data_IF_990476257106
#
_entry.id   IF_990476257106
#
_cell.length_a   1.000
_cell.length_b   1.000
_cell.length_c   1.000
_cell.angle_alpha   90.00
_cell.angle_beta   90.00
_cell.angle_gamma   90.00
#
_symmetry.space_group_name_H-M   'P 1'
#
loop_
_entity.id
_entity.type
_entity.pdbx_description
1 polymer ?
#
# COMPACT_ATOMS: atom_id res chain seq x y z
N UNK A 1 14.06 22.26 7.77
CA UNK A 1 12.98 21.72 7.59
C UNK A 1 13.66 20.07 6.68
N UNK A 2 14.93 20.28 6.36
CA UNK A 2 15.61 19.07 5.75
C UNK A 2 15.11 17.28 6.31
N UNK A 3 15.47 17.57 7.54
CA UNK A 3 15.25 16.23 8.20
C UNK A 3 13.43 15.48 7.89
N UNK A 4 12.08 16.62 7.89
CA UNK A 4 11.04 16.26 8.07
C UNK A 4 10.43 15.51 6.36
N UNK A 5 11.24 16.70 5.37
CA UNK A 5 11.64 15.82 3.99
C UNK A 5 12.26 14.62 3.75
N UNK A 6 12.81 14.03 4.94
CA UNK A 6 13.69 13.15 4.47
C UNK A 6 13.06 12.04 5.03
N UNK A 7 12.30 12.55 6.04
CA UNK A 7 11.24 11.18 7.07
C UNK A 7 10.29 11.07 5.50
N UNK A 8 9.82 11.99 5.25
CA UNK A 8 8.49 11.65 4.44
C UNK A 8 8.65 10.68 3.20
N UNK A 9 10.01 11.22 2.57
CA UNK A 9 10.78 10.50 1.75
C UNK A 9 10.82 9.11 1.86
N UNK A 10 11.55 8.64 2.68
CA UNK A 10 11.50 7.59 3.19
C UNK A 10 9.81 6.60 3.44
N UNK A 11 9.13 7.02 3.90
CA UNK A 11 7.69 6.56 4.34
C UNK A 11 7.27 6.65 2.89
N UNK A 12 7.39 7.20 2.34
CA UNK A 12 6.69 6.95 0.80
C UNK A 12 7.53 5.83 0.09
N UNK A 13 8.73 5.47 -0.02
CA UNK A 13 9.47 4.92 -0.31
C UNK A 13 8.83 3.16 0.45
N UNK A 14 8.55 3.25 1.27
CA UNK A 14 8.09 2.33 2.15
C UNK A 14 6.57 1.58 1.84
N UNK A 15 5.80 2.67 1.76
CA UNK A 15 4.89 2.54 1.08
C UNK A 15 4.93 1.86 -0.06
N UNK A 16 5.25 2.33 -1.30
CA UNK A 16 5.43 2.04 -2.53
C UNK A 16 6.17 0.69 -2.48
N UNK A 17 7.11 0.54 -1.89
CA UNK A 17 7.88 -1.14 -1.70
C UNK A 17 6.37 -2.39 -1.02
N UNK A 18 5.47 -1.90 0.03
CA UNK A 18 4.42 -2.51 0.10
C UNK A 18 3.38 -2.81 -1.14
N UNK A 19 3.38 -2.00 -2.02
CA UNK A 19 2.40 -2.09 -2.95
C UNK A 19 1.94 -2.98 -3.72
N UNK A 20 2.73 -3.82 -4.08
CA UNK A 20 2.95 -5.39 -4.84
C UNK A 20 3.28 -6.20 -4.27
N UNK A 21 3.89 -6.39 -3.91
CA UNK A 21 4.28 -7.83 -2.91
C UNK A 21 3.02 -8.91 -3.08
N UNK A 22 2.02 -8.30 -2.30
CA UNK A 22 0.50 -9.27 -2.09
C UNK A 22 0.09 -9.24 -3.32
N UNK A 23 0.89 -8.91 -5.04
CA UNK A 23 -0.11 -9.00 -6.11
C UNK A 23 1.50 -10.28 -6.60
N UNK A 24 2.86 -9.48 -6.80
CA UNK A 24 3.60 -10.18 -7.25
C UNK A 24 4.18 -11.88 -6.16
N UNK A 25 3.95 -12.28 -4.84
CA UNK A 25 3.88 -13.20 -4.24
C UNK A 25 3.18 -14.58 -5.13
N UNK A 26 2.16 -14.17 -5.55
CA UNK A 26 0.89 -15.31 -5.91
C UNK A 26 1.62 -16.02 -7.05
N UNK A 27 2.11 -15.34 -8.09
CA UNK A 27 2.04 -15.84 -9.27
C UNK A 27 3.44 -17.75 -9.34
N UNK A 28 4.59 -16.96 -8.38
CA UNK A 28 5.04 -18.13 -8.52
C UNK A 28 4.81 -19.23 -7.53
N UNK A 29 3.65 -19.07 -6.30
CA UNK A 29 3.19 -19.94 -5.83
C UNK A 29 2.00 -20.44 -6.37
N UNK A 30 1.18 -20.59 -7.75
CA UNK A 30 0.18 -20.78 -8.16
C UNK A 30 0.32 -21.96 -8.70
N UNK A 31 0.88 -22.80 -9.15
CA UNK A 31 1.05 -23.86 -9.05
C UNK A 31 0.50 -24.69 -7.66
N UNK A 32 1.46 -24.39 -6.76
CA UNK A 32 0.87 -24.74 -5.53
C UNK A 32 -0.58 -24.37 -4.75
N UNK A 33 -0.90 -23.71 -4.97
CA UNK A 33 -2.15 -22.53 -4.74
C UNK A 33 -3.30 -23.39 -5.13
N UNK A 34 -2.89 -23.80 -6.17
CA UNK A 34 -4.22 -24.79 -7.13
C UNK A 34 -4.58 -26.29 -6.79
N UNK A 35 -2.86 -26.68 -6.36
CA UNK A 35 -3.17 -27.96 -6.01
C UNK A 35 -3.76 -27.81 -4.45
N UNK A 36 -3.70 -27.00 -3.93
CA UNK A 36 -3.45 -27.37 -2.04
C UNK A 36 -5.61 -26.70 -2.18
N UNK A 37 -6.13 -25.72 -3.08
CA UNK A 37 -7.30 -25.08 -2.84
C UNK A 37 -7.80 -26.03 -3.91
N UNK A 38 -7.92 -27.04 -4.90
CA UNK A 38 -8.17 -27.72 -5.63
C UNK A 38 -9.09 -26.65 -6.75
N UNK A 39 -8.67 -24.96 -6.96
CA UNK A 39 -9.47 -24.41 -7.87
C UNK A 39 -9.03 -24.71 -9.55
N UNK A 40 -9.71 -24.16 -10.07
CA UNK A 40 -9.85 -24.05 -11.87
C UNK A 40 -8.70 -23.44 -12.52
N UNK A 41 -8.05 -23.25 -13.77
CA UNK A 41 -7.21 -22.46 -14.43
C UNK A 41 -8.23 -20.45 -14.40
N UNK A 42 -9.32 -20.87 -14.50
CA UNK A 42 -9.77 -19.73 -14.45
C UNK A 42 -10.37 -18.75 -13.32
N UNK A 43 -10.53 -19.65 -12.02
CA UNK A 43 -10.28 -18.96 -10.61
C UNK A 43 -8.58 -18.38 -10.25
N UNK A 44 -7.59 -19.12 -10.64
CA UNK A 44 -6.93 -18.75 -10.74
C UNK A 44 -6.13 -17.07 -11.61
N UNK A 45 -7.02 -17.34 -12.71
CA UNK A 45 -6.85 -16.33 -13.48
C UNK A 45 -7.58 -15.37 -13.00
N UNK A 46 -8.03 -15.26 -12.39
CA UNK A 46 -9.45 -14.12 -11.44
C UNK A 46 -8.51 -13.91 -10.60
N UNK A 47 -7.83 -14.44 -9.85
CA UNK A 47 -7.25 -14.28 -8.31
C UNK A 47 -5.73 -13.22 -8.44
N UNK A 48 -5.44 -12.98 -10.24
CA UNK A 48 -4.61 -12.26 -10.37
C UNK A 48 -5.09 -11.05 -11.23
N UNK A 49 -6.30 -11.32 -11.43
CA UNK A 49 -6.45 -10.09 -12.95
C UNK A 49 -7.41 -9.14 -11.72
N UNK A 50 -8.52 -9.93 -10.76
CA UNK A 50 -9.23 -9.15 -9.87
C UNK A 50 -8.70 -7.78 -8.95
N UNK A 51 -7.05 -7.83 -8.64
CA UNK A 51 -6.58 -6.84 -7.90
C UNK A 51 -6.59 -5.72 -9.22
N UNK A 52 -6.28 -6.04 -10.40
CA UNK A 52 -5.94 -4.89 -11.48
C UNK A 52 -7.27 -3.94 -11.79
N UNK A 53 -8.06 -5.13 -11.94
CA UNK A 53 -9.81 -4.87 -12.23
C UNK A 53 -10.18 -3.51 -11.46
N UNK A 54 -9.84 -3.97 -9.95
CA UNK A 54 -9.90 -3.58 -8.60
C UNK A 54 -9.22 -1.95 -9.08
N UNK A 55 -7.90 -1.61 -9.17
CA UNK A 55 -7.12 -0.78 -8.94
C UNK A 55 -7.40 0.14 -10.54
N UNK A 56 -8.00 -0.05 -11.74
CA UNK A 56 -8.67 0.65 -12.70
C UNK A 56 -9.77 1.16 -12.51
N UNK A 57 -10.60 0.49 -11.72
CA UNK A 57 -11.77 1.10 -11.41
C UNK A 57 -11.91 2.23 -10.21
N UNK A 58 -10.94 2.02 -9.33
CA UNK A 58 -10.56 2.92 -8.43
C UNK A 58 -9.92 4.44 -9.07
N UNK A 59 -9.18 4.05 -9.93
CA UNK A 59 -8.65 4.97 -10.95
C UNK A 59 -9.12 6.01 -10.97
N UNK A 60 -10.60 5.65 -12.04
CA UNK A 60 -11.85 6.23 -11.95
C UNK A 60 -12.36 7.00 -11.06
N UNK A 61 -12.74 6.42 -10.25
CA UNK A 61 -12.92 7.17 -9.07
C UNK A 61 -12.08 8.06 -7.96
N UNK A 62 -11.09 7.88 -8.49
CA UNK A 62 -9.97 9.34 -7.72
C UNK A 62 -10.46 10.59 -7.06
N UNK A 63 -10.97 11.05 -8.49
CA UNK A 63 -11.44 12.71 -7.90
C UNK A 63 -12.64 12.15 -7.25
N UNK A 64 -13.72 11.54 -7.23
CA UNK A 64 -15.15 11.43 -5.74
C UNK A 64 -14.10 11.10 -4.48
N UNK A 65 -13.01 10.30 -4.65
CA UNK A 65 -11.72 10.05 -3.40
C UNK A 65 -11.50 11.42 -2.58
N UNK A 66 -10.87 11.80 -3.37
CA UNK A 66 -10.31 13.44 -3.23
C UNK A 66 -11.43 14.40 -2.19
N UNK A 67 -12.28 14.28 -2.93
CA UNK A 67 -13.87 15.30 -2.57
C UNK A 67 -14.12 14.58 -1.03
N UNK A 68 -14.34 13.34 -0.58
CA UNK A 68 -15.11 13.00 0.41
C UNK A 68 -14.03 12.48 1.40
N UNK A 69 -12.60 11.69 1.27
CA UNK A 69 -11.68 11.06 2.40
C UNK A 69 -10.57 12.08 2.29
N UNK A 70 -10.50 12.56 3.53
CA UNK A 70 -8.87 13.00 3.34
C UNK A 70 -7.54 12.28 3.26
N UNK A 71 -6.79 12.62 2.65
CA UNK A 71 -5.40 11.69 2.57
C UNK A 71 -5.08 11.09 3.19
N UNK A 72 -4.83 11.35 4.63
CA UNK A 72 -4.41 10.53 5.93
C UNK A 72 -5.29 9.61 5.80
N UNK A 73 -6.93 9.49 6.01
CA UNK A 73 -7.26 8.49 6.24
C UNK A 73 -7.45 7.61 4.86
N UNK A 74 -7.26 7.89 2.98
CA UNK A 74 -7.45 7.46 2.28
C UNK A 74 -6.15 6.38 2.21
N UNK A 75 -4.75 6.55 2.83
CA UNK A 75 -3.53 5.95 2.90
C UNK A 75 -3.90 5.23 4.14
N UNK A 76 -3.98 4.93 5.21
CA UNK A 76 -4.00 4.67 6.51
C UNK A 76 -5.11 3.48 6.07
N UNK A 77 -6.77 3.67 5.47
CA UNK A 77 -7.55 2.60 5.49
C UNK A 77 -6.90 1.66 4.36
N UNK A 78 -6.19 2.33 3.37
CA UNK A 78 -5.64 1.51 2.21
C UNK A 78 -4.41 0.40 2.72
N UNK A 79 -3.97 1.09 3.39
CA UNK A 79 -2.50 -0.16 4.19
C UNK A 79 -3.43 -0.96 5.13
N UNK A 80 -4.20 -0.44 6.10
CA UNK A 80 -5.11 -1.18 6.63
C UNK A 80 -6.12 -3.19 5.67
N UNK A 81 -6.33 -2.38 4.44
CA UNK A 81 -6.60 -3.07 3.90
C UNK A 81 -5.69 -4.35 3.11
N UNK A 82 -4.47 -3.53 2.59
CA UNK A 82 -2.98 -4.35 2.32
C UNK A 82 -3.31 -5.60 3.57
N UNK A 83 -2.84 -4.88 4.99
CA UNK A 83 -2.21 -5.54 5.96
C UNK A 83 -3.90 -7.14 6.21
N UNK A 84 -4.75 -6.41 6.21
CA UNK A 84 -5.82 -7.62 6.75
C UNK A 84 -6.11 -8.75 5.41
N UNK A 85 -6.06 -8.11 3.90
CA UNK A 85 -6.14 -8.87 2.69
C UNK A 85 -4.42 -9.98 2.67
N UNK A 86 -3.78 -9.51 2.91
CA UNK A 86 -2.24 -10.18 3.44
C UNK A 86 -2.22 -11.29 4.41
N UNK A 87 -3.43 -10.95 5.80
CA UNK A 87 -3.32 -11.69 6.78
C UNK A 87 -4.62 -13.04 6.79
N UNK A 88 -5.30 -12.56 5.75
CA UNK A 88 -6.22 -13.28 5.52
C UNK A 88 -5.78 -14.64 4.61
N UNK A 89 -4.97 -14.71 4.10
CA UNK A 89 -4.20 -15.82 3.32
C UNK A 89 -3.34 -16.45 4.20
N UNK A 90 -3.30 -16.42 5.52
CA UNK A 90 -3.10 -17.24 6.89
C UNK A 90 -4.13 -18.37 6.83
N UNK A 91 -5.08 -17.49 6.79
CA UNK A 91 -6.35 -18.67 7.75
C UNK A 91 -7.04 -19.84 6.98
N UNK A 92 -7.12 -20.31 5.97
CA UNK A 92 -6.99 -21.14 4.91
C UNK A 92 -7.01 -21.08 3.73
N UNK A 93 -6.43 -22.30 2.71
CA UNK A 93 -6.32 -21.86 1.29
C UNK A 93 -7.49 -22.23 0.52
N UNK A 94 -8.54 -21.40 0.97
CA UNK A 94 -9.83 -21.62 0.23
C UNK A 94 -10.24 -20.97 -0.75
N UNK A 95 -10.41 -20.90 -2.00
CA UNK A 95 -10.77 -20.03 -3.00
C UNK A 95 -11.11 -18.83 -2.78
N UNK A 96 -12.53 -18.93 -2.15
CA UNK A 96 -13.22 -17.89 -2.24
C UNK A 96 -12.30 -16.76 -1.10
N UNK A 97 -11.85 -17.37 -0.01
CA UNK A 97 -10.48 -16.30 0.70
C UNK A 97 -9.55 -15.57 0.21
N UNK A 98 -9.31 -16.28 -0.94
CA UNK A 98 -7.94 -16.04 -1.65
C UNK A 98 -8.42 -14.70 -2.61
N UNK A 99 -9.32 -15.18 -2.88
CA UNK A 99 -10.55 -14.24 -4.14
C UNK A 99 -10.55 -12.75 -3.20
N UNK A 100 -11.11 -13.03 -2.15
CA UNK A 100 -11.40 -11.87 -1.16
C UNK A 100 -10.16 -10.86 -0.55
N UNK A 101 -8.88 -11.87 -0.34
CA UNK A 101 -7.75 -10.94 -0.10
C UNK A 101 -7.38 -10.37 -1.04
N UNK A 102 -7.10 -10.84 -2.70
CA UNK A 102 -6.95 -10.06 -3.53
C UNK A 102 -7.91 -9.11 -4.28
N UNK A 103 -8.92 -8.56 -3.68
CA UNK A 103 -9.99 -8.06 -3.93
C UNK A 103 -9.73 -6.88 -3.33
N UNK A 104 -9.81 -7.20 -1.48
CA UNK A 104 -9.35 -5.95 -0.63
C UNK A 104 -7.85 -5.68 -0.71
N UNK A 105 -6.89 -6.14 -0.98
CA UNK A 105 -5.29 -5.80 -1.24
C UNK A 105 -5.75 -4.96 -3.13
N UNK A 106 -6.59 -5.44 -3.91
CA UNK A 106 -6.38 -4.66 -5.02
C UNK A 106 -7.27 -3.18 -4.59
N UNK A 107 -8.19 -3.12 -4.16
CA UNK A 107 -9.13 -1.85 -3.38
C UNK A 107 -8.08 -0.76 -2.59
N UNK A 108 -7.37 -1.79 -1.69
CA UNK A 108 -6.21 -0.68 -1.17
C UNK A 108 -4.95 0.00 -1.86
N UNK A 109 -4.78 -0.83 -2.37
CA UNK A 109 -3.61 -0.28 -3.89
C UNK A 109 -4.33 0.69 -4.73
N UNK A 110 -5.19 0.36 -5.44
CA UNK A 110 -6.06 1.21 -6.15
C UNK A 110 -6.20 2.88 -5.26
N UNK A 111 -6.82 2.50 -4.02
CA UNK A 111 -7.02 4.03 -3.51
C UNK A 111 -5.55 4.80 -3.54
N UNK A 112 -4.20 4.41 -3.44
CA UNK A 112 -3.06 4.70 -2.98
C UNK A 112 -2.67 5.04 -4.09
N UNK A 113 -2.52 4.53 -5.06
CA UNK A 113 -2.66 5.19 -6.51
C UNK A 113 -3.39 5.75 -6.81
N UNK A 114 -4.01 6.14 -6.58
CA UNK A 114 -5.18 7.22 -6.84
C UNK A 114 -4.70 8.69 -6.54
N UNK A 115 -4.35 8.70 -4.90
CA UNK A 115 -4.14 9.51 -4.30
C UNK A 115 -3.31 9.99 -4.15
N UNK A 116 -1.73 8.87 -4.25
CA UNK A 116 -0.60 9.49 -3.98
C UNK A 116 -0.07 10.39 -4.80
N UNK A 117 -0.06 10.36 -6.10
CA UNK A 117 0.07 11.28 -7.14
C UNK A 117 -0.09 12.88 -6.81
N UNK A 118 -1.28 13.15 -5.89
CA UNK A 118 -1.51 14.57 -5.72
C UNK A 118 -1.07 14.82 -3.88
N UNK A 119 -0.21 13.93 -3.35
CA UNK A 119 0.33 13.86 -2.25
C UNK A 119 2.11 14.49 -2.40
N UNK A 120 2.16 13.96 -3.47
CA UNK A 120 3.53 13.89 -4.27
C UNK A 120 3.57 15.68 -4.45
N UNK A 121 2.69 15.48 -5.37
CA UNK A 121 2.42 17.25 -6.29
C UNK A 121 2.27 18.15 -5.42
N UNK A 122 1.79 17.92 -4.04
CA UNK A 122 1.40 18.92 -2.77
C UNK A 122 2.53 19.09 -1.95
N UNK A 123 3.65 17.99 -1.64
CA UNK A 123 4.42 18.67 -0.48
C UNK A 123 5.68 18.89 -1.34
N UNK A 124 6.15 18.30 -2.36
CA UNK A 124 7.32 18.32 -3.02
C UNK A 124 7.30 18.93 -3.88
N UNK A 125 6.11 19.52 -4.67
CA UNK A 125 6.50 20.75 -5.68
C UNK A 125 7.20 20.79 -6.83
N UNK A 126 8.63 21.42 -6.56
CA UNK A 126 9.36 21.31 -7.57
C UNK A 126 10.39 20.00 -7.58
N UNK A 127 10.46 19.43 -6.51
CA UNK A 127 10.91 18.04 -6.56
C UNK A 127 9.90 16.96 -7.30
N UNK A 128 9.02 17.41 -7.70
CA UNK A 128 7.76 16.74 -7.67
C UNK A 128 8.11 15.28 -8.91
N UNK A 129 8.49 15.77 -9.85
CA UNK A 129 9.43 14.76 -11.11
C UNK A 129 10.17 13.31 -10.09
N UNK A 130 11.21 14.31 -9.41
CA UNK A 130 11.95 13.07 -8.79
C UNK A 130 11.74 12.07 -7.81
N UNK A 131 10.53 13.03 -7.09
CA UNK A 131 9.96 12.14 -5.98
C UNK A 131 8.73 10.90 -6.78
N UNK A 132 8.24 11.55 -7.68
CA UNK A 132 7.10 10.41 -8.52
C UNK A 132 8.32 9.49 -9.28
N UNK A 133 9.65 9.76 -10.02
CA UNK A 133 10.69 8.34 -10.30
C UNK A 133 10.99 7.48 -9.15
N UNK A 134 11.04 7.63 -7.98
CA UNK A 134 11.44 7.44 -6.80
C UNK A 134 10.36 6.42 -6.34
N UNK A 135 9.00 6.73 -6.40
CA UNK A 135 8.26 6.41 -5.87
C UNK A 135 7.65 5.13 -7.05
N UNK A 136 7.81 5.32 -8.21
CA UNK A 136 7.76 4.40 -9.12
C UNK A 136 8.73 3.32 -9.06
N UNK A 137 9.89 3.68 -9.24
CA UNK A 137 11.10 2.88 -8.33
C UNK A 137 10.65 1.82 -7.51
N UNK A 138 9.91 2.46 -6.16
CA UNK A 138 9.67 1.86 -5.12
C UNK A 138 8.71 0.44 -5.32
N UNK A 139 7.76 1.60 -6.40
CA UNK A 139 6.06 -0.11 -6.85
C UNK A 139 6.74 -0.70 -7.34
N UNK A 140 8.27 -0.98 -8.17
CA UNK A 140 8.76 -2.28 -9.29
C UNK A 140 9.36 -2.83 -8.31
N UNK A 141 10.35 -1.93 -7.48
CA UNK A 141 11.52 -2.64 -6.46
C UNK A 141 10.35 -3.79 -5.67
N UNK A 142 9.74 -3.41 -4.93
CA UNK A 142 8.41 -4.15 -4.40
C UNK A 142 7.69 -4.89 -4.61
N UNK A 143 7.55 -5.01 -6.14
CA UNK A 143 7.00 -6.10 -7.36
C UNK A 143 8.01 -7.32 -7.24
N UNK A 144 9.57 -6.74 -7.66
CA UNK A 144 9.93 -7.61 -7.76
C UNK A 144 11.25 -8.31 -6.57
N UNK A 145 10.77 -7.71 -5.43
CA UNK A 145 11.00 -8.36 -3.64
C UNK A 145 9.95 -9.95 -3.86
N UNK A 146 8.73 -8.85 -3.59
CA UNK A 146 7.76 -10.27 -3.61
C UNK A 146 7.80 -11.07 -4.44
N UNK A 147 8.48 -11.20 -5.81
CA UNK A 147 8.47 -12.48 -6.76
C UNK A 147 9.63 -13.16 -5.80
N UNK A 148 10.62 -12.55 -6.07
CA UNK A 148 11.86 -13.27 -5.97
C UNK A 148 11.69 -13.91 -4.08
N UNK A 149 11.66 -12.87 -3.17
CA UNK A 149 11.99 -13.49 -1.39
C UNK A 149 10.96 -14.36 -1.59
N UNK A 150 9.55 -14.55 -2.25
CA UNK A 150 8.40 -15.47 -1.64
C UNK A 150 8.78 -17.03 -1.64
N UNK A 151 9.31 -17.35 -3.09
CA UNK A 151 9.87 -18.83 -3.10
C UNK A 151 10.57 -19.22 -2.15
N UNK A 152 11.80 -18.47 -1.35
CA UNK A 152 12.60 -18.52 -0.97
C UNK A 152 11.75 -18.71 0.78
N UNK A 153 11.30 -17.79 0.99
CA UNK A 153 10.41 -17.78 2.09
C UNK A 153 9.56 -19.00 2.53
N UNK A 154 9.12 -19.47 1.05
CA UNK A 154 8.57 -20.98 1.14
C UNK A 154 9.12 -22.45 2.00
N UNK A 155 10.48 -22.26 1.58
CA UNK A 155 11.98 -23.30 1.45
C UNK A 155 11.68 -23.35 3.06
N UNK A 156 11.80 -22.10 3.72
CA UNK A 156 11.87 -21.82 4.73
C UNK A 156 10.85 -21.75 5.77
N UNK A 157 9.60 -22.57 5.23
CA UNK A 157 8.17 -22.00 6.16
C UNK A 157 7.52 -23.14 5.96
N UNK A 158 6.86 -23.45 7.37
CA UNK A 158 6.53 -25.18 7.12
C UNK A 158 5.33 -25.25 6.38
N UNK A 159 4.38 -23.57 5.87
CA UNK A 159 3.32 -24.06 4.91
C UNK A 159 3.64 -22.84 4.13
N UNK A 160 3.36 -22.80 2.83
CA UNK A 160 3.28 -22.32 1.59
C UNK A 160 2.50 -20.81 1.91
N UNK A 161 1.39 -20.86 2.89
CA UNK A 161 0.56 -19.88 3.00
C UNK A 161 0.27 -18.62 4.31
N UNK A 162 1.11 -19.65 5.13
CA UNK A 162 1.66 -18.47 5.73
C UNK A 162 2.93 -17.41 5.08
N UNK A 163 3.53 -18.10 4.50
CA UNK A 163 4.47 -17.21 4.06
C UNK A 163 3.46 -15.98 3.52
N UNK A 164 2.67 -16.19 2.64
CA UNK A 164 2.13 -14.95 2.00
C UNK A 164 1.28 -14.14 2.82
N UNK A 165 0.98 -14.48 4.36
CA UNK A 165 0.95 -13.61 5.45
C UNK A 165 1.86 -12.69 5.95
N UNK A 166 3.25 -12.83 5.49
CA UNK A 166 4.15 -12.32 5.95
C UNK A 166 4.21 -10.73 5.52
N UNK A 167 3.85 -10.31 4.28
CA UNK A 167 3.82 -9.20 3.36
C UNK A 167 2.72 -8.68 4.18
N UNK A 168 1.74 -8.90 5.57
CA UNK A 168 1.18 -8.01 5.79
C UNK A 168 2.30 -7.23 7.23
N UNK A 169 3.59 -7.98 7.20
CA UNK A 169 4.06 -6.85 8.60
C UNK A 169 4.84 -5.72 7.81
N UNK A 170 5.52 -5.72 6.79
CA UNK A 170 5.33 -4.29 5.70
C UNK A 170 4.48 -3.32 5.92
N UNK A 171 3.23 -3.83 5.74
CA UNK A 171 2.13 -3.04 5.29
C UNK A 171 1.69 -2.49 6.60
N UNK A 172 2.09 -3.34 7.97
CA UNK A 172 1.20 -2.68 8.95
C UNK A 172 2.62 -1.76 9.66
N UNK A 173 3.63 -2.13 9.35
CA UNK A 173 4.83 -1.02 9.56
C UNK A 173 4.65 0.33 8.94
N UNK A 174 4.62 0.49 7.56
CA UNK A 174 4.06 1.50 6.65
C UNK A 174 3.01 1.77 7.17
N UNK A 175 1.87 1.26 7.35
CA UNK A 175 0.55 1.94 8.76
C UNK A 175 1.13 2.89 9.67
N UNK A 176 2.04 2.49 10.74
CA UNK A 176 2.47 3.21 11.69
C UNK A 176 3.23 4.12 11.46
N UNK A 177 4.29 3.95 10.53
CA UNK A 177 5.30 5.18 9.82
C UNK A 177 4.11 6.69 8.92
N UNK A 178 3.44 5.75 8.74
CA UNK A 178 2.39 6.76 7.72
C UNK A 178 1.58 7.75 8.87
N UNK A 179 0.80 7.00 10.28
CA UNK A 179 -0.15 7.53 10.83
C UNK A 179 0.77 8.76 11.84
N UNK A 180 2.17 7.95 12.30
CA UNK A 180 3.46 8.85 12.97
C UNK A 180 3.65 10.01 12.11
N UNK A 181 3.88 9.99 10.96
CA UNK A 181 4.23 11.02 10.10
C UNK A 181 2.92 12.09 10.37
N UNK A 182 1.89 11.77 9.92
CA UNK A 182 0.67 12.76 9.91
C UNK A 182 -0.32 13.28 11.09
N UNK A 183 0.47 12.45 11.82
CA UNK A 183 0.28 12.80 13.71
C UNK A 183 1.18 14.03 13.41
N UNK A 184 2.93 14.17 13.30
CA UNK A 184 3.65 15.19 13.70
C UNK A 184 2.86 16.19 12.60
N UNK A 185 2.83 16.38 12.01
CA UNK A 185 2.28 17.04 10.60
C UNK A 185 0.95 18.43 11.25
N UNK A 186 -0.24 17.69 11.77
CA UNK A 186 -1.15 18.37 12.71
C UNK A 186 -0.61 19.22 13.54
N UNK A 187 0.47 18.16 14.79
CA UNK A 187 1.09 19.02 15.62
C UNK A 187 1.53 20.18 15.49
N UNK A 188 2.16 20.14 14.40
CA UNK A 188 3.08 21.34 13.91
C UNK A 188 2.37 22.37 13.45
N UNK A 189 0.95 21.80 12.39
CA UNK A 189 0.26 22.94 12.35
C UNK A 189 -0.71 23.94 13.44
N UNK A 190 -0.90 23.16 14.45
CA UNK A 190 -1.24 24.11 15.50
C UNK A 190 -0.57 24.93 16.36
N UNK A 191 0.49 24.66 16.41
CA UNK A 191 1.74 25.51 17.02
C UNK A 191 1.68 26.65 16.15
N UNK A 192 1.49 27.05 14.64
CA UNK A 192 1.83 28.07 14.14
C UNK A 192 1.16 28.87 14.24
N UNK A 193 -0.58 28.58 14.73
CA UNK A 193 -1.99 29.45 14.68
C UNK A 193 -1.82 30.08 15.77
N UNK A 194 -0.92 29.46 17.19
CA UNK A 194 -1.26 30.42 18.60
C UNK A 194 -0.45 31.72 18.30
N UNK A 195 0.18 32.28 17.76
CA UNK A 195 1.19 33.69 17.67
C UNK A 195 0.21 34.81 17.58
N UNK A 196 0.12 35.29 18.79
CA UNK A 196 -0.77 36.39 18.35
C UNK A 196 0.03 37.64 17.98
N UNK A 197 -1.38 38.43 16.82
CA UNK A 197 -0.69 39.25 15.95
C UNK A 197 -0.78 40.12 17.18
N UNK A 198 0.99 40.45 17.12
CA UNK A 198 0.73 41.76 17.87
C UNK A 198 0.17 43.54 17.12
N UNK A 199 -0.56 43.51 16.89
CA UNK A 199 -1.28 44.85 16.66
C UNK A 199 -0.10 46.18 17.25
N UNK A 200 0.28 46.51 16.13
CA UNK A 200 1.57 47.42 16.92
C UNK A 200 0.11 49.43 16.10
N UNK A 201 -0.16 49.65 17.09
CA UNK A 201 -0.78 50.89 16.88
C UNK A 201 -0.05 51.57 16.87
N UNK A 202 0.21 52.53 15.43
CA UNK A 202 0.94 53.90 15.37
C UNK A 202 0.09 55.30 15.46
#
# INVERSE_FOLDING_TARGET
>A
NHQKTFTMLLVLVLIGLNMRPLLTSVGPLLPQLRQASGMSFSVAALLTALPVVTMGGLALAGSWLHQHVSERRSVAISLLLIAVGALMRELYPQSALLLSSALLGGVGIGIIQAVMPSVIKRRFQQRTPLVMGLWSAALMGGGGLGAAITPWLVQHSETWYQTLAWWALPAVVALFAWWWQSAREVASSHKTTTTPVRVVFT
#
